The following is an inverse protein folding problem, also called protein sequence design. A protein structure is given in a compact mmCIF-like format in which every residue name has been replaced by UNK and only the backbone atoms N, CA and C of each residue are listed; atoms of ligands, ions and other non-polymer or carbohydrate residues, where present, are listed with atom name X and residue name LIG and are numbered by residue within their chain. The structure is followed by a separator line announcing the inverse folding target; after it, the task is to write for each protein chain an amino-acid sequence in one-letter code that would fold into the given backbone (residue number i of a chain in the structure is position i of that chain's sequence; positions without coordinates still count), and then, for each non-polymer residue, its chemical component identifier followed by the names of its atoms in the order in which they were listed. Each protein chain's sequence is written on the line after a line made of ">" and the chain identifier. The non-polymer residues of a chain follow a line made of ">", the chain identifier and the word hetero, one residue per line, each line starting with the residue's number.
data_IF_433274641457
#
_entry.id   IF_433274641457
#
_cell.length_a   1.000
_cell.length_b   1.000
_cell.length_c   1.000
_cell.angle_alpha   90.00
_cell.angle_beta   90.00
_cell.angle_gamma   90.00
#
_symmetry.space_group_name_H-M   'P 1'
#
loop_
_entity.id
_entity.type
_entity.pdbx_description
1 polymer ?
#
# COMPACT_ATOMS: atom_id res chain seq x y z
N UNK A 1 -9.34 4.58 15.27
CA UNK A 1 -9.07 3.41 14.60
C UNK A 1 -9.87 2.55 14.29
N UNK A 2 -10.97 2.29 12.61
CA UNK A 2 -11.15 1.48 12.10
C UNK A 2 -10.23 0.23 11.80
N UNK A 3 -10.52 -1.61 12.21
CA UNK A 3 -9.62 -2.39 11.32
C UNK A 3 -8.53 -2.13 10.37
N UNK A 4 -9.46 -1.84 9.13
CA UNK A 4 -9.00 -1.43 7.72
C UNK A 4 -8.00 -0.44 7.99
N UNK A 5 -8.03 0.35 8.53
CA UNK A 5 -7.37 1.64 8.72
C UNK A 5 -5.94 1.22 9.75
N UNK A 6 -6.55 0.11 10.49
CA UNK A 6 -5.19 0.02 10.86
C UNK A 6 -4.31 -1.16 10.41
N UNK A 7 -4.57 -1.70 9.52
CA UNK A 7 -4.21 -2.69 8.40
C UNK A 7 -3.63 -1.71 7.27
N UNK A 8 -4.28 -1.02 7.18
CA UNK A 8 -3.73 -0.08 6.25
C UNK A 8 -2.08 1.10 6.58
N UNK A 9 -2.55 1.03 8.16
CA UNK A 9 -1.29 1.90 8.58
C UNK A 9 0.00 1.04 9.46
N UNK A 10 -0.41 0.16 9.19
CA UNK A 10 0.66 -1.12 9.14
C UNK A 10 1.19 -1.35 8.12
N UNK A 11 0.74 -1.75 6.62
CA UNK A 11 1.38 -1.84 5.82
C UNK A 11 2.04 -0.41 5.50
N UNK A 12 1.36 0.67 5.86
CA UNK A 12 2.33 2.02 5.49
C UNK A 12 4.11 2.34 6.09
N UNK A 13 3.84 1.35 7.78
CA UNK A 13 4.87 1.24 8.17
C UNK A 13 6.29 0.26 7.77
N UNK A 14 5.34 -0.73 7.22
CA UNK A 14 6.40 -1.73 6.77
C UNK A 14 6.82 -1.23 5.33
N UNK A 15 6.26 -0.58 4.77
CA UNK A 15 6.63 0.47 3.31
C UNK A 15 7.73 1.34 4.03
N UNK A 16 7.73 2.39 4.73
CA UNK A 16 8.54 2.63 5.32
C UNK A 16 9.99 2.18 5.78
N UNK A 17 10.12 0.94 6.38
CA UNK A 17 11.47 -0.13 6.50
C UNK A 17 11.87 -0.04 5.52
N UNK A 18 11.65 -0.09 4.35
CA UNK A 18 11.90 -0.62 3.36
C UNK A 18 12.26 0.20 2.43
N UNK A 19 11.55 1.45 2.04
CA UNK A 19 12.37 2.53 1.59
C UNK A 19 13.13 3.61 2.07
N UNK A 20 13.32 2.79 3.84
CA UNK A 20 14.93 4.02 4.88
C UNK A 20 15.82 2.95 4.29
N UNK A 21 15.80 1.67 4.03
CA UNK A 21 17.00 0.61 3.68
C UNK A 21 17.19 0.58 1.93
N UNK A 22 16.50 1.34 1.33
CA UNK A 22 16.99 1.85 0.17
C UNK A 22 17.65 2.94 -0.47
N UNK A 23 18.72 2.12 -1.04
CA UNK A 23 19.93 3.54 -1.40
C UNK A 23 19.55 3.62 -2.83
N UNK A 24 18.81 2.92 -3.50
CA UNK A 24 18.40 2.64 -5.33
C UNK A 24 17.28 3.40 -5.77
N UNK A 25 17.69 4.84 -6.21
CA UNK A 25 16.33 5.27 -7.13
C UNK A 25 16.33 5.36 -8.18
N UNK A 26 15.12 4.94 -9.16
CA UNK A 26 15.12 4.71 -10.70
C UNK A 26 14.59 5.92 -11.20
N UNK A 27 15.55 7.06 -11.15
CA UNK A 27 15.93 8.47 -11.88
C UNK A 27 15.25 8.31 -13.02
N UNK A 28 14.39 7.21 -13.71
CA UNK A 28 13.77 7.18 -14.92
C UNK A 28 12.11 7.59 -14.89
N UNK A 29 11.73 7.24 -13.21
CA UNK A 29 10.41 7.14 -13.26
C UNK A 29 10.00 8.60 -12.63
N UNK A 30 8.44 9.35 -12.75
CA UNK A 30 8.59 11.15 -12.10
C UNK A 30 8.99 11.04 -11.02
N UNK A 31 9.23 12.43 -10.42
CA UNK A 31 9.44 12.47 -8.92
C UNK A 31 8.34 11.58 -7.83
N UNK A 32 7.31 11.88 -8.21
CA UNK A 32 6.21 11.37 -7.62
C UNK A 32 6.28 9.77 -7.00
N UNK A 33 7.30 9.18 -8.14
CA UNK A 33 7.47 7.53 -7.41
C UNK A 33 8.37 7.60 -7.09
N UNK A 34 9.35 8.79 -6.67
CA UNK A 34 10.64 8.64 -6.26
C UNK A 34 10.89 8.23 -5.22
N UNK A 35 12.00 7.10 -4.13
CA UNK A 35 11.66 6.64 -2.61
C UNK A 35 11.47 7.98 -1.95
N UNK A 36 11.84 8.91 -1.88
CA UNK A 36 11.78 9.97 -0.92
C UNK A 36 10.48 10.38 -0.75
N UNK A 37 9.85 10.50 -2.22
CA UNK A 37 8.36 10.79 -1.93
C UNK A 37 7.10 9.53 -1.07
N UNK A 38 7.43 8.19 -1.81
CA UNK A 38 7.17 7.26 -1.39
C UNK A 38 7.01 6.96 -0.12
N UNK A 39 7.95 7.56 0.99
CA UNK A 39 8.25 7.54 2.15
C UNK A 39 7.54 8.42 2.89
N UNK A 40 7.53 9.79 2.13
CA UNK A 40 6.77 10.85 2.82
C UNK A 40 5.52 10.77 2.65
N UNK A 41 4.95 9.77 1.64
CA UNK A 41 3.51 9.10 1.20
C UNK A 41 3.28 8.51 2.79
N UNK A 42 4.15 6.87 2.63
CA UNK A 42 4.01 6.42 3.70
C UNK A 42 3.84 7.07 5.58
N UNK A 43 4.87 7.77 5.24
CA UNK A 43 4.52 8.62 6.83
C UNK A 43 2.94 9.37 7.11
N UNK A 44 2.54 9.90 6.01
CA UNK A 44 1.35 10.40 5.62
C UNK A 44 0.42 9.47 6.37
N UNK A 45 0.30 8.62 5.75
CA UNK A 45 -1.05 7.35 5.62
C UNK A 45 -0.53 7.40 7.11
N UNK A 46 0.58 7.06 8.13
CA UNK A 46 0.64 6.48 9.19
C UNK A 46 0.19 7.83 9.92
N UNK A 47 0.39 8.99 9.99
CA UNK A 47 -0.15 10.17 10.70
C UNK A 47 -1.79 10.72 10.70
N UNK A 48 -2.20 10.07 9.70
CA UNK A 48 -3.14 10.59 9.27
C UNK A 48 -4.40 9.31 9.36
N UNK A 49 -3.61 8.26 9.87
CA UNK A 49 -4.67 7.13 9.94
C UNK A 49 -6.44 7.29 10.25
N UNK A 50 -6.09 8.19 11.89
CA UNK A 50 -7.32 8.41 12.47
C UNK A 50 -8.07 9.51 11.82
N UNK A 51 -7.60 10.10 10.59
CA UNK A 51 -8.56 11.53 10.74
C UNK A 51 -9.29 11.28 8.86
N UNK A 52 -8.48 10.20 8.24
CA UNK A 52 -8.43 10.08 6.46
C UNK A 52 -9.74 9.14 6.65
N UNK A 53 -10.48 9.04 5.46
CA UNK A 53 -11.33 8.50 5.14
C UNK A 53 -10.46 7.09 4.89
N UNK A 54 -10.92 5.20 4.97
CA UNK A 54 -9.86 4.29 4.33
C UNK A 54 -9.92 4.20 3.11
N UNK A 55 -10.67 4.68 2.98
CA UNK A 55 -10.65 4.74 1.02
C UNK A 55 -9.53 5.39 0.08
N UNK A 56 -9.55 6.56 0.96
CA UNK A 56 -8.16 7.11 0.63
C UNK A 56 -6.80 7.00 1.04
N UNK A 57 -6.70 6.27 2.34
CA UNK A 57 -5.72 5.48 2.75
C UNK A 57 -5.44 4.41 2.09
N UNK A 58 -6.18 3.50 1.30
CA UNK A 58 -6.17 2.60 0.61
C UNK A 58 -5.69 3.03 -0.51
N UNK A 59 -6.10 3.69 -1.14
CA UNK A 59 -5.77 4.45 -2.66
C UNK A 59 -4.23 4.75 -2.37
N UNK A 60 -3.93 5.48 -1.56
CA UNK A 60 -2.28 5.73 -1.23
C UNK A 60 -1.83 4.79 -0.70
N UNK A 61 -2.11 3.63 -0.14
CA UNK A 61 -0.93 2.92 -0.10
C UNK A 61 -0.76 1.92 -1.24
N UNK A 62 -1.42 1.64 -1.96
CA UNK A 62 -1.61 1.02 -3.79
C UNK A 62 -0.57 1.66 -4.26
N UNK A 63 -0.79 3.01 -4.32
CA UNK A 63 0.03 4.04 -4.80
C UNK A 63 1.73 3.78 -4.35
N UNK A 64 1.64 3.74 -3.29
CA UNK A 64 3.10 3.84 -2.30
C UNK A 64 3.26 2.28 -3.03
N UNK A 65 2.86 1.11 -2.77
CA UNK A 65 3.08 0.14 -2.95
C UNK A 65 3.56 -0.82 -4.43
N UNK A 66 2.69 0.08 -5.63
CA UNK A 66 3.21 0.41 -7.23
C UNK A 66 4.30 0.66 -7.66
N UNK A 67 4.20 2.01 -6.76
CA UNK A 67 5.75 3.05 -6.70
C UNK A 67 7.09 1.86 -6.56
N UNK A 68 7.14 1.18 -5.02
CA UNK A 68 8.26 0.42 -5.03
C UNK A 68 8.37 -0.71 -5.78
N UNK A 69 7.38 -1.18 -6.35
CA UNK A 69 7.60 -2.42 -7.78
C UNK A 69 8.05 -1.85 -8.79
N UNK A 70 8.06 -0.47 -9.44
CA UNK A 70 8.24 0.38 -10.54
C UNK A 70 9.34 0.74 -10.12
N UNK A 71 10.31 1.08 -8.48
CA UNK A 71 11.65 0.73 -8.33
C UNK A 71 12.05 -0.02 -8.07
N UNK A 72 11.85 -1.52 -8.68
CA UNK A 72 11.86 -2.94 -8.25
C UNK A 72 12.43 -2.96 -6.94
N UNK A 73 12.32 -2.56 -5.77
CA UNK A 73 12.36 -2.27 -4.61
C UNK A 73 11.79 -3.57 -4.11
N UNK A 74 10.37 -4.15 -4.67
CA UNK A 74 9.75 -5.28 -4.31
C UNK A 74 9.69 -6.02 -5.78
N UNK A 75 9.33 -7.10 -6.14
CA UNK A 75 8.68 -7.83 -7.00
C UNK A 75 7.52 -8.06 -6.58
N UNK A 76 6.78 -8.61 -7.44
CA UNK A 76 5.01 -9.12 -7.71
C UNK A 76 4.34 -9.60 -6.33
N UNK A 77 5.75 -10.64 -6.06
CA UNK A 77 5.77 -12.03 -4.80
C UNK A 77 5.84 -11.17 -3.22
N UNK A 78 7.11 -10.02 -3.49
CA UNK A 78 7.71 -9.10 -2.20
C UNK A 78 6.22 -8.40 -1.79
N UNK A 79 5.52 -7.89 -2.85
CA UNK A 79 4.40 -7.01 -2.50
C UNK A 79 3.40 -7.66 -1.78
N UNK A 80 2.96 -8.76 -2.72
CA UNK A 80 1.80 -9.93 -1.95
C UNK A 80 2.39 -10.71 -0.21
N UNK A 81 3.84 -11.00 0.08
CA UNK A 81 4.07 -11.74 0.89
C UNK A 81 3.96 -10.62 1.63
N UNK A 82 4.65 -9.32 1.66
CA UNK A 82 4.45 -8.25 2.58
C UNK A 82 3.10 -8.30 2.85
N UNK A 83 2.15 -8.36 2.37
CA UNK A 83 0.31 -8.05 2.39
C UNK A 83 0.30 -9.10 3.30
N UNK A 84 0.48 -10.50 2.96
CA UNK A 84 -0.29 -11.70 3.51
C UNK A 84 0.72 -11.69 5.27
N UNK A 85 2.23 -11.47 5.71
CA UNK A 85 2.12 -10.84 6.68
C UNK A 85 1.34 -10.23 7.41
N UNK A 86 1.11 -8.74 6.93
CA UNK A 86 0.24 -8.12 7.71
C UNK A 86 -1.15 -8.85 7.78
N UNK A 87 -1.86 -8.77 6.90
CA UNK A 87 -3.12 -9.44 6.65
C UNK A 87 -3.18 -11.26 7.85
N UNK A 88 -2.10 -11.87 7.78
CA UNK A 88 -1.53 -13.17 9.07
C UNK A 88 -1.82 -12.73 10.43
N UNK A 89 -1.06 -11.29 10.53
CA UNK A 89 -1.54 -10.62 12.02
C UNK A 89 -2.69 -10.19 12.46
N UNK A 90 -3.43 -10.05 11.59
CA UNK A 90 -5.30 -9.82 11.12
C UNK A 90 -5.82 -10.79 11.85
N UNK A 91 -5.43 -12.14 11.27
CA UNK A 91 -6.64 -13.38 11.00
C UNK A 91 -7.25 -13.26 11.45
N UNK A 92 -8.57 -13.27 11.45
CA UNK A 92 -9.96 -13.84 12.66
C UNK A 92 -10.90 -13.18 12.44
N UNK A 93 -10.51 -11.97 11.75
CA UNK A 93 -11.36 -10.48 11.55
C UNK A 93 -12.09 -10.25 10.79
N UNK A 94 -13.11 -10.02 10.59
CA UNK A 94 -13.89 -9.90 9.05
C UNK A 94 -13.51 -8.39 8.40
N UNK A 95 -12.77 -8.38 7.47
CA UNK A 95 -12.22 -7.25 6.56
C UNK A 95 -13.10 -7.70 5.58
N UNK A 96 -13.49 -5.82 5.36
CA UNK A 96 -14.17 -5.74 3.69
C UNK A 96 -13.92 -6.46 2.60
N UNK A 97 -14.48 -7.14 1.89
CA UNK A 97 -14.47 -8.12 0.85
C UNK A 97 -13.77 -7.04 -0.33
N UNK A 98 -14.56 -6.29 -0.56
CA UNK A 98 -14.21 -5.46 -1.48
C UNK A 98 -12.54 -4.52 -1.77
N UNK A 99 -12.06 -4.56 -0.43
CA UNK A 99 -10.55 -4.39 -0.32
C UNK A 99 -9.95 -5.00 -0.75
N UNK A 100 -9.87 -6.72 -0.57
CA UNK A 100 -9.14 -7.58 -0.67
C UNK A 100 -9.34 -8.33 -2.42
N UNK A 101 -10.32 -7.55 -3.02
CA UNK A 101 -10.72 -8.29 -4.21
C UNK A 101 -9.84 -7.65 -5.31
N UNK A 102 -8.65 -6.72 -4.63
CA UNK A 102 -7.49 -6.10 -5.55
C UNK A 102 -6.68 -6.88 -5.89
N UNK A 103 -6.49 -7.59 -4.25
CA UNK A 103 -5.37 -8.35 -4.30
C UNK A 103 -5.28 -10.12 -4.71
N UNK A 104 -6.54 -10.86 -4.54
CA UNK A 104 -6.80 -11.57 -5.08
C UNK A 104 -6.36 -11.57 -6.70
N UNK A 105 -5.73 -13.05 -7.37
CA UNK A 105 -4.76 -13.86 -8.38
C UNK A 105 -6.03 -13.70 -9.31
N UNK A 106 -6.71 -14.57 -8.66
CA UNK A 106 -7.87 -15.24 -8.85
C UNK A 106 -9.48 -14.52 -8.96
N UNK A 107 -9.32 -13.25 -8.52
CA UNK A 107 -10.37 -11.93 -8.38
C UNK A 107 -10.40 -11.21 -10.41
N UNK A 108 -10.94 -11.11 -11.17
CA UNK A 108 -10.90 -10.74 -12.25
C UNK A 108 -10.31 -9.30 -12.21
N UNK A 109 -9.39 -8.91 -11.86
CA UNK A 109 -8.69 -7.59 -11.61
C UNK A 109 -9.48 -6.68 -12.38
N UNK A 110 -10.34 -5.45 -11.88
CA UNK A 110 -11.22 -4.42 -12.35
C UNK A 110 -10.32 -2.99 -11.70
N UNK A 111 -9.22 -2.51 -12.27
CA UNK A 111 -9.19 -1.65 -11.52
C UNK A 111 -9.85 -0.58 -11.94
N UNK A 112 -10.68 -0.11 -10.47
CA UNK A 112 -11.54 0.81 -10.55
C UNK A 112 -10.78 2.30 -10.75
N UNK A 113 -10.51 2.48 -12.13
CA UNK A 113 -10.07 4.03 -11.96
C UNK A 113 -11.50 4.85 -11.57
N UNK A 114 -11.44 5.30 -10.22
CA UNK A 114 -12.82 5.59 -9.45
C UNK A 114 -13.40 6.82 -9.99
N UNK A 115 -14.07 7.18 -10.97
CA UNK A 115 -14.49 8.15 -11.53
C UNK A 115 -15.66 8.00 -12.35
N UNK A 116 -16.42 7.35 -12.21
CA UNK A 116 -17.99 7.40 -13.38
C UNK A 116 -18.73 6.74 -11.65
N UNK A 117 -19.75 7.12 -11.15
CA UNK A 117 -20.86 8.14 -11.07
C UNK A 117 -20.81 9.27 -10.35
#
# INVERSE_FOLDING_TARGET
>A
MDKHTLIIATMAKECCVLLEETKQSNNTLPRTLQPDHLLWMSKQISNHADDWPATKLHRWIGYVQGGMVGNRMLDFEGAKAMFNKVRETFKGTEIDQDLIDHLDAENPFRLETGGES
#
